data_IF_229573954786
#
_entry.id   IF_229573954786
#
_cell.length_a   1.000
_cell.length_b   1.000
_cell.length_c   1.000
_cell.angle_alpha   90.00
_cell.angle_beta   90.00
_cell.angle_gamma   90.00
#
_symmetry.space_group_name_H-M   'P 1'
#
loop_
_entity.id
_entity.type
_entity.pdbx_description
1 polymer ?
#
# COMPACT_ATOMS: atom_id res chain seq x y z
N UNK A 1 -45.39 42.05 -47.97
CA UNK A 1 -44.16 40.96 -47.14
C UNK A 1 -44.10 41.06 -45.97
N UNK A 2 -44.67 39.98 -45.27
CA UNK A 2 -45.06 39.49 -44.22
C UNK A 2 -43.74 38.24 -43.39
N UNK A 3 -42.63 39.74 -42.36
CA UNK A 3 -41.97 38.71 -42.15
C UNK A 3 -42.22 37.77 -41.12
N UNK A 4 -41.47 36.35 -41.12
CA UNK A 4 -41.90 35.57 -40.50
C UNK A 4 -40.51 35.44 -39.29
N UNK A 5 -41.07 35.18 -37.99
CA UNK A 5 -39.74 35.60 -37.28
C UNK A 5 -39.97 33.86 -36.75
N UNK A 6 -38.58 33.30 -36.65
CA UNK A 6 -38.28 31.76 -36.15
C UNK A 6 -38.14 31.98 -34.95
N UNK A 7 -38.37 31.63 -34.00
CA UNK A 7 -38.28 31.40 -32.46
C UNK A 7 -37.78 30.09 -32.18
N UNK A 8 -35.67 30.32 -31.84
CA UNK A 8 -35.30 28.61 -31.82
C UNK A 8 -35.51 28.51 -30.28
N UNK A 9 -36.38 27.65 -29.86
CA UNK A 9 -36.40 27.05 -28.56
C UNK A 9 -35.38 26.26 -28.62
N UNK A 10 -34.34 26.52 -27.78
CA UNK A 10 -33.31 26.16 -27.19
C UNK A 10 -33.20 25.38 -26.10
N UNK A 11 -33.21 23.90 -26.29
CA UNK A 11 -33.46 23.03 -25.12
C UNK A 11 -32.18 22.80 -24.48
N UNK A 12 -31.96 23.49 -23.58
CA UNK A 12 -31.00 23.38 -22.63
C UNK A 12 -31.03 21.91 -21.91
N UNK A 13 -30.50 20.69 -21.95
CA UNK A 13 -30.23 19.43 -20.96
C UNK A 13 -28.94 19.98 -20.52
N UNK A 14 -29.50 19.66 -18.82
CA UNK A 14 -28.80 20.15 -17.76
C UNK A 14 -28.43 18.71 -17.67
N UNK A 15 -27.12 18.35 -18.10
CA UNK A 15 -26.71 16.86 -17.50
C UNK A 15 -26.52 16.94 -15.53
N UNK A 16 -27.24 16.38 -15.00
CA UNK A 16 -27.13 16.14 -13.89
C UNK A 16 -26.05 14.83 -13.95
N UNK A 17 -24.55 15.42 -13.45
CA UNK A 17 -23.99 14.41 -13.32
C UNK A 17 -24.41 14.15 -11.28
N UNK A 18 -24.72 12.93 -11.53
CA UNK A 18 -25.00 12.64 -9.89
C UNK A 18 -23.69 11.86 -9.55
N UNK A 19 -23.24 12.73 -9.25
CA UNK A 19 -21.52 12.44 -7.99
C UNK A 19 -22.34 11.31 -7.22
N UNK A 20 -22.20 10.06 -7.02
CA UNK A 20 -22.43 8.92 -6.91
C UNK A 20 -21.89 8.87 -5.61
N UNK A 21 -21.70 9.48 -4.22
CA UNK A 21 -21.82 9.00 -3.57
C UNK A 21 -21.30 7.68 -2.86
N UNK A 22 -20.36 6.99 -3.22
CA UNK A 22 -20.24 6.03 -2.88
C UNK A 22 -19.82 5.75 -1.55
N UNK A 23 -20.75 5.31 -0.41
CA UNK A 23 -20.48 4.86 0.52
C UNK A 23 -19.50 4.09 0.79
N UNK A 24 -18.38 5.05 1.96
CA UNK A 24 -17.05 3.73 2.24
C UNK A 24 -17.34 2.40 2.75
N UNK A 25 -17.35 1.71 2.57
CA UNK A 25 -17.63 0.19 3.06
C UNK A 25 -17.17 0.17 4.71
N UNK A 26 -17.99 -0.27 5.88
CA UNK A 26 -17.61 -0.57 6.77
C UNK A 26 -16.48 -1.68 7.07
N UNK A 27 -15.75 -0.72 8.00
CA UNK A 27 -14.63 -1.58 8.13
C UNK A 27 -15.22 -3.18 8.69
N UNK A 28 -14.07 -4.15 8.53
CA UNK A 28 -14.93 -5.86 8.92
C UNK A 28 -13.13 -6.51 8.78
N UNK A 29 -13.38 -7.21 10.19
CA UNK A 29 -12.65 -8.43 9.67
C UNK A 29 -12.11 -9.64 8.79
N UNK A 30 -11.77 -9.88 8.38
CA UNK A 30 -11.40 -11.34 7.83
C UNK A 30 -10.65 -12.29 8.72
N UNK A 31 -10.80 -13.40 9.40
CA UNK A 31 -10.28 -14.27 10.06
C UNK A 31 -9.20 -15.59 9.48
N UNK A 32 -7.86 -15.00 9.70
CA UNK A 32 -6.88 -15.90 9.53
C UNK A 32 -6.60 -16.73 10.39
N UNK A 33 -6.03 -16.76 11.65
CA UNK A 33 -6.66 -17.80 12.79
C UNK A 33 -6.76 -16.96 13.43
N UNK A 34 -6.87 -17.62 14.99
CA UNK A 34 -7.30 -17.22 16.21
C UNK A 34 -7.05 -16.36 16.36
N UNK A 35 -5.26 -15.48 16.30
CA UNK A 35 -5.06 -14.53 16.87
C UNK A 35 -4.51 -13.25 15.78
N UNK A 36 -4.92 -13.94 14.81
CA UNK A 36 -4.30 -12.96 12.85
C UNK A 36 -5.25 -12.60 12.40
N UNK A 37 -5.84 -11.11 11.95
CA UNK A 37 -7.00 -10.65 11.06
C UNK A 37 -6.40 -9.98 9.65
N UNK A 38 -7.25 -10.04 8.90
CA UNK A 38 -7.14 -9.25 7.88
C UNK A 38 -8.29 -8.21 8.28
N UNK A 39 -7.99 -6.81 7.87
CA UNK A 39 -9.10 -5.61 8.20
C UNK A 39 -9.17 -4.97 6.88
N UNK A 40 -10.48 -5.30 6.60
CA UNK A 40 -10.90 -5.02 5.46
C UNK A 40 -12.14 -3.89 5.75
N UNK A 41 -12.30 -3.38 4.31
CA UNK A 41 -13.31 -2.26 4.17
C UNK A 41 -12.36 -0.73 5.02
N UNK A 42 -13.43 0.24 5.14
CA UNK A 42 -12.95 1.51 5.61
C UNK A 42 -11.98 2.21 4.19
N UNK A 43 -11.72 3.37 4.16
CA UNK A 43 -11.00 4.25 3.52
C UNK A 43 -10.10 4.17 3.46
N UNK A 44 -9.20 3.29 2.35
CA UNK A 44 -7.73 2.93 2.07
C UNK A 44 -7.70 1.78 2.08
N UNK A 45 -6.23 1.54 2.29
CA UNK A 45 -5.26 0.27 2.00
C UNK A 45 -5.80 -0.95 3.22
N UNK A 46 -5.96 -2.58 2.77
CA UNK A 46 -6.34 -3.07 3.90
C UNK A 46 -5.37 -3.13 5.08
N UNK A 47 -5.55 -3.78 5.98
CA UNK A 47 -4.54 -3.91 7.20
C UNK A 47 -4.42 -5.47 7.91
N UNK A 48 -3.94 -4.80 8.93
CA UNK A 48 -3.36 -6.35 9.63
C UNK A 48 -4.11 -6.33 11.55
N UNK A 49 -4.79 -7.02 12.31
CA UNK A 49 -5.03 -7.23 13.33
C UNK A 49 -4.56 -8.23 14.06
N UNK A 50 -3.54 -8.01 15.14
CA UNK A 50 -3.12 -9.35 15.94
C UNK A 50 -3.15 -9.45 17.44
N UNK A 51 -3.49 -10.58 18.36
CA UNK A 51 -3.91 -10.05 19.14
C UNK A 51 -2.64 -11.45 20.11
N UNK A 52 -1.84 -10.36 20.60
CA UNK A 52 -0.94 -11.05 21.17
C UNK A 52 -1.15 -11.57 22.96
N UNK A 53 -0.39 -11.94 23.79
CA UNK A 53 -1.10 -12.47 25.05
C UNK A 53 -1.74 -11.05 26.02
N UNK A 54 -1.29 -9.90 25.78
CA UNK A 54 -1.33 -8.71 26.72
C UNK A 54 -2.01 -7.51 25.95
N UNK A 55 -2.15 -7.66 24.48
CA UNK A 55 -2.14 -6.38 23.41
C UNK A 55 -2.74 -6.93 22.68
N UNK A 56 -2.82 -5.73 21.71
CA UNK A 56 -3.38 -5.51 20.10
C UNK A 56 -2.13 -4.72 19.36
N UNK A 57 -1.66 -5.29 18.13
CA UNK A 57 -1.10 -4.80 17.05
C UNK A 57 -1.93 -4.87 15.54
N UNK A 58 -1.56 -3.35 15.83
CA UNK A 58 -2.61 -3.22 14.38
C UNK A 58 -1.50 -2.97 12.93
N UNK A 59 -1.42 -3.59 11.80
CA UNK A 59 -0.88 -2.98 10.85
C UNK A 59 -1.74 -2.08 9.79
N UNK A 60 -1.12 -1.00 9.24
CA UNK A 60 -1.82 0.19 8.77
C UNK A 60 -2.71 1.27 9.23
N UNK A 61 -2.37 1.96 8.83
CA UNK A 61 -3.84 3.06 9.83
C UNK A 61 -5.01 2.89 9.03
N UNK A 62 -5.01 2.86 7.65
CA UNK A 62 -6.18 3.39 6.92
C UNK A 62 -5.73 4.89 6.33
N UNK A 63 -6.77 5.89 5.82
CA UNK A 63 -6.81 7.03 5.33
C UNK A 63 -7.51 8.23 6.16
N UNK A 64 -8.20 7.85 7.09
CA UNK A 64 -9.41 9.24 7.85
C UNK A 64 -9.89 8.21 8.79
N UNK A 65 -10.32 9.58 10.11
CA UNK A 65 -10.91 9.30 11.59
C UNK A 65 -11.94 8.24 11.45
N UNK A 66 -12.60 8.05 10.74
CA UNK A 66 -14.08 7.29 10.73
C UNK A 66 -13.68 5.43 10.58
N UNK A 67 -12.27 5.52 9.40
CA UNK A 67 -12.12 3.98 9.01
C UNK A 67 -11.28 3.92 10.61
N UNK A 68 -10.76 4.57 11.06
CA UNK A 68 -9.69 4.09 12.57
C UNK A 68 -10.69 4.06 13.51
N UNK A 69 -11.88 4.76 13.81
CA UNK A 69 -13.01 4.58 14.27
C UNK A 69 -13.81 2.76 14.45
N UNK A 70 -13.88 2.59 12.99
CA UNK A 70 -14.11 1.50 12.14
C UNK A 70 -12.91 0.06 12.91
N UNK A 71 -11.76 -0.02 12.91
CA UNK A 71 -10.92 -0.51 13.11
C UNK A 71 -11.00 -0.54 14.81
N UNK A 72 -11.13 0.10 15.90
CA UNK A 72 -11.15 0.38 16.90
C UNK A 72 -12.33 -0.54 17.30
N UNK A 73 -13.63 -0.30 16.87
CA UNK A 73 -14.77 -0.78 16.92
C UNK A 73 -15.15 -2.07 16.50
N UNK A 74 -13.99 -2.96 15.48
CA UNK A 74 -13.68 -4.06 15.03
C UNK A 74 -13.32 -4.61 16.52
N UNK A 75 -12.17 -4.21 16.74
CA UNK A 75 -10.87 -4.78 18.04
C UNK A 75 -11.95 -5.05 18.48
N UNK A 76 -12.83 -3.94 19.30
CA UNK A 76 -13.70 -4.31 20.52
C UNK A 76 -14.67 -5.61 20.33
N UNK A 77 -15.14 -5.89 19.27
CA UNK A 77 -15.93 -7.15 18.95
C UNK A 77 -15.21 -8.30 18.66
N UNK A 78 -13.93 -8.41 18.72
CA UNK A 78 -13.48 -9.57 19.04
C UNK A 78 -11.89 -9.59 20.77
N UNK A 79 -11.90 -8.75 21.27
CA UNK A 79 -11.13 -8.62 22.24
C UNK A 79 -11.12 -7.48 22.76
N UNK A 80 -10.83 -7.28 24.39
CA UNK A 80 -10.71 -6.67 25.25
C UNK A 80 -9.81 -5.88 25.46
N UNK A 81 -8.27 -6.40 24.85
CA UNK A 81 -6.93 -6.24 24.75
C UNK A 81 -7.06 -4.65 24.57
N UNK A 82 -5.76 -3.73 25.11
CA UNK A 82 -5.39 -2.87 24.83
C UNK A 82 -4.77 -2.95 22.92
N UNK A 83 -4.91 -1.64 21.72
CA UNK A 83 -4.28 -1.69 21.11
C UNK A 83 -2.95 -1.17 21.45
N UNK A 84 -1.51 -1.50 21.24
CA UNK A 84 -0.46 -0.60 22.31
C UNK A 84 0.74 -0.25 20.77
N UNK A 85 0.27 -1.18 19.22
CA UNK A 85 1.77 -0.78 18.65
C UNK A 85 0.82 -0.82 16.88
N UNK A 86 1.14 0.06 16.38
CA UNK A 86 0.76 0.12 14.88
C UNK A 86 2.20 -0.11 14.45
N UNK A 87 2.37 -0.53 13.08
CA UNK A 87 2.96 -1.12 12.25
C UNK A 87 3.02 -0.84 10.55
N UNK A 88 3.43 0.54 10.36
CA UNK A 88 3.43 0.62 9.20
C UNK A 88 4.13 -0.19 7.79
N UNK A 89 3.60 -0.48 6.72
CA UNK A 89 4.24 -1.37 6.10
C UNK A 89 5.35 -0.25 5.01
N UNK A 90 4.52 1.08 4.60
CA UNK A 90 5.28 1.63 4.19
C UNK A 90 5.03 3.23 4.09
N UNK A 91 4.81 4.50 3.11
CA UNK A 91 4.85 5.45 3.73
C UNK A 91 3.83 5.96 2.80
N UNK A 92 2.73 5.84 2.21
CA UNK A 92 1.55 5.70 1.35
C UNK A 92 0.26 6.20 2.22
N UNK A 93 -0.48 7.27 1.78
CA UNK A 93 -0.82 8.13 2.42
C UNK A 93 -2.57 7.34 2.99
N UNK A 94 -2.81 6.17 2.18
CA UNK A 94 -3.68 5.47 2.36
C UNK A 94 -3.43 4.09 3.44
N UNK A 95 -2.09 3.81 3.89
CA UNK A 95 -1.01 2.59 4.93
C UNK A 95 -1.24 3.60 6.10
N UNK A 96 -0.79 5.39 6.22
CA UNK A 96 -0.48 6.10 7.36
C UNK A 96 -0.92 6.95 7.48
N UNK A 97 -2.09 7.72 6.64
CA UNK A 97 -2.67 8.99 7.19
C UNK A 97 -3.89 8.84 8.01
N UNK A 98 -4.15 7.60 8.73
CA UNK A 98 -4.92 7.52 9.46
C UNK A 98 -4.26 7.79 11.39
N UNK A 99 -3.07 7.29 10.85
CA UNK A 99 -1.82 7.41 12.05
C UNK A 99 -2.59 8.51 13.39
N UNK A 100 -2.78 9.84 12.97
CA UNK A 100 -3.55 10.81 13.70
C UNK A 100 -4.31 10.64 14.42
N UNK A 101 -5.73 9.58 14.23
CA UNK A 101 -6.29 9.08 14.88
C UNK A 101 -5.96 8.27 15.56
N UNK A 102 -5.19 7.71 16.12
CA UNK A 102 -4.58 6.28 16.54
C UNK A 102 -4.32 7.24 18.15
N UNK A 103 -5.00 6.73 19.25
CA UNK A 103 -4.97 7.19 20.50
C UNK A 103 -2.77 7.43 20.61
N UNK A 104 -2.40 8.44 21.39
CA UNK A 104 -1.25 9.06 21.62
C UNK A 104 -0.18 7.81 22.10
N UNK A 105 -1.06 6.54 22.99
CA UNK A 105 -0.17 5.87 23.63
C UNK A 105 0.45 4.61 23.20
N UNK A 106 -0.10 4.70 21.82
CA UNK A 106 -0.10 4.19 20.32
C UNK A 106 1.32 3.78 20.03
N UNK A 107 2.46 3.65 20.28
CA UNK A 107 3.46 3.42 19.40
C UNK A 107 3.36 3.15 18.07
N UNK A 108 4.22 3.86 17.08
CA UNK A 108 4.22 3.33 15.96
C UNK A 108 5.76 3.06 15.33
N UNK A 109 5.54 2.03 14.90
CA UNK A 109 6.43 1.44 14.36
C UNK A 109 6.86 1.48 12.79
N UNK A 110 7.93 1.52 11.88
CA UNK A 110 8.18 1.74 10.54
C UNK A 110 9.58 1.18 10.14
N UNK A 111 9.86 0.81 8.91
CA UNK A 111 11.52 1.01 8.36
C UNK A 111 12.08 2.77 8.67
N UNK A 112 12.63 2.98 8.56
CA UNK A 112 13.84 4.44 8.99
C UNK A 112 13.14 5.22 7.55
N UNK A 113 13.30 4.51 6.35
CA UNK A 113 12.94 5.45 4.85
C UNK A 113 11.39 5.61 4.73
N UNK A 114 10.82 4.80 5.51
CA UNK A 114 8.83 5.13 5.45
C UNK A 114 9.22 6.47 6.34
N UNK A 115 9.74 6.54 7.38
CA UNK A 115 9.89 7.38 8.09
C UNK A 115 10.10 9.00 7.83
N UNK A 116 11.47 8.95 6.62
CA UNK A 116 12.09 9.66 6.10
C UNK A 116 10.84 10.21 4.45
N UNK A 117 10.28 9.01 3.94
CA UNK A 117 9.68 9.27 3.01
C UNK A 117 8.32 10.00 3.45
N UNK A 118 7.28 9.99 4.50
CA UNK A 118 6.20 10.62 4.89
C UNK A 118 6.69 12.40 5.16
N UNK A 119 8.19 12.59 4.98
CA UNK A 119 8.01 14.21 5.22
C UNK A 119 8.79 14.72 4.13
N UNK A 120 8.42 13.88 2.36
CA UNK A 120 8.80 13.90 1.22
C UNK A 120 7.61 15.11 0.85
N UNK A 121 7.93 16.22 -0.38
CA UNK A 121 7.28 16.39 -0.63
C UNK A 121 6.37 15.64 -1.55
N UNK A 122 5.15 16.04 -1.57
CA UNK A 122 3.75 15.06 -2.75
C UNK A 122 4.66 15.68 -3.90
N UNK A 123 3.40 14.39 -4.55
CA UNK A 123 3.89 14.30 -6.08
C UNK A 123 3.64 15.54 -6.89
N UNK A 124 3.14 16.35 -6.70
CA UNK A 124 2.91 17.73 -6.79
C UNK A 124 3.76 18.51 -6.99
N UNK A 125 4.51 18.25 -5.92
CA UNK A 125 5.50 19.11 -5.11
C UNK A 125 5.16 20.23 -3.98
N UNK A 126 3.77 20.08 -3.35
CA UNK A 126 3.23 20.51 -2.09
C UNK A 126 3.81 19.93 -1.04
N UNK A 127 4.05 21.12 -0.19
CA UNK A 127 5.10 19.95 1.15
C UNK A 127 4.18 19.16 1.93
N UNK A 128 5.01 18.24 2.27
CA UNK A 128 4.25 17.17 3.35
C UNK A 128 3.62 17.55 4.24
N UNK A 129 2.06 17.39 4.57
CA UNK A 129 0.88 17.85 5.67
C UNK A 129 2.04 17.60 7.16
N UNK A 130 2.80 16.36 6.98
CA UNK A 130 3.39 15.85 8.25
C UNK A 130 4.89 16.76 9.06
N UNK A 131 5.18 18.12 8.23
CA UNK A 131 5.97 18.59 8.75
C UNK A 131 5.38 19.90 9.56
N UNK A 132 4.06 19.70 9.31
CA UNK A 132 3.75 20.85 10.89
C UNK A 132 3.72 19.86 12.31
N UNK A 133 4.09 20.67 13.09
CA UNK A 133 4.48 20.35 14.62
C UNK A 133 3.04 19.46 14.95
N UNK A 134 2.03 19.56 15.05
CA UNK A 134 0.89 18.73 15.01
C UNK A 134 1.17 17.56 14.39
N UNK A 135 1.78 16.94 13.20
CA UNK A 135 1.85 16.00 12.63
C UNK A 135 3.01 15.14 13.18
N UNK A 136 4.04 15.88 13.71
CA UNK A 136 5.37 15.32 14.01
C UNK A 136 5.19 14.27 15.34
N UNK A 137 3.71 14.20 15.98
CA UNK A 137 3.72 13.28 17.21
C UNK A 137 3.31 11.39 16.51
N UNK A 138 2.66 11.70 15.22
CA UNK A 138 2.14 10.79 14.84
C UNK A 138 3.33 10.15 13.61
N UNK A 139 4.65 10.19 13.70
CA UNK A 139 5.46 10.00 12.89
C UNK A 139 5.76 8.69 13.77
N UNK A 140 6.67 7.29 12.70
CA UNK A 140 6.96 6.05 13.33
C UNK A 140 8.16 6.29 14.39
N UNK A 141 7.45 6.36 15.83
CA UNK A 141 8.27 6.47 17.09
C UNK A 141 9.46 5.73 16.64
N UNK A 142 9.20 4.16 16.88
CA UNK A 142 10.51 2.80 16.70
C UNK A 142 10.47 3.02 14.85
N UNK A 143 12.19 2.71 14.73
CA UNK A 143 12.48 2.73 13.35
C UNK A 143 13.65 1.73 13.15
N UNK A 144 13.47 0.88 11.86
CA UNK A 144 14.58 -0.27 12.20
C UNK A 144 15.14 -0.21 10.57
N UNK A 145 16.36 -0.73 10.17
CA UNK A 145 16.83 -0.62 8.72
C UNK A 145 16.82 -2.12 8.38
N UNK A 146 17.05 -3.10 8.83
CA UNK A 146 17.02 -4.44 8.65
C UNK A 146 16.17 -5.49 8.76
N UNK A 147 15.76 -5.63 10.02
CA UNK A 147 14.84 -6.83 10.76
C UNK A 147 15.24 -6.23 12.45
N UNK A 148 13.81 -6.47 12.78
CA UNK A 148 13.32 -6.37 13.75
C UNK A 148 12.51 -7.31 14.30
N UNK A 149 12.24 -7.94 15.68
CA UNK A 149 11.15 -8.70 16.28
C UNK A 149 10.84 -7.87 17.16
N UNK A 150 9.35 -8.09 17.04
CA UNK A 150 8.59 -7.79 18.49
C UNK A 150 7.95 -8.67 19.08
N UNK A 151 8.27 -8.63 20.69
CA UNK A 151 8.04 -9.99 21.50
C UNK A 151 6.38 -9.64 22.36
N UNK A 152 4.93 -10.40 21.63
CA UNK A 152 3.95 -10.21 22.44
C UNK A 152 3.63 -10.94 23.63
N UNK A 153 3.99 -11.13 24.67
CA UNK A 153 4.29 -12.43 25.51
C UNK A 153 4.92 -13.68 25.10
N UNK A 154 3.93 -14.88 24.85
CA UNK A 154 4.53 -15.77 24.19
C UNK A 154 4.66 -15.71 22.62
N UNK A 155 4.36 -14.78 21.96
CA UNK A 155 4.32 -14.48 20.45
C UNK A 155 5.31 -13.68 20.00
N UNK A 156 5.71 -14.22 19.08
CA UNK A 156 6.69 -13.23 18.17
C UNK A 156 6.11 -12.47 16.71
N UNK A 157 6.48 -11.43 16.35
CA UNK A 157 6.08 -10.93 15.37
C UNK A 157 7.25 -10.55 14.67
N UNK A 158 7.73 -10.85 13.42
CA UNK A 158 8.63 -10.56 12.86
C UNK A 158 8.87 -9.37 11.85
N UNK A 159 9.60 -8.49 11.76
CA UNK A 159 9.39 -7.03 10.98
C UNK A 159 10.86 -7.73 10.04
N UNK A 160 10.77 -7.52 8.53
CA UNK A 160 11.83 -7.59 7.62
C UNK A 160 11.84 -6.47 6.62
N UNK A 161 13.08 -5.90 6.48
CA UNK A 161 13.09 -5.03 5.10
C UNK A 161 13.82 -5.96 4.31
N UNK A 162 13.69 -6.20 3.22
CA UNK A 162 14.07 -7.04 1.90
C UNK A 162 14.66 -6.49 0.59
N UNK A 163 14.77 -4.83 1.02
CA UNK A 163 15.11 -4.33 0.05
C UNK A 163 14.42 -3.14 -0.36
N UNK A 164 14.48 -2.53 -1.31
CA UNK A 164 13.67 -1.27 -2.51
C UNK A 164 12.67 -1.81 -3.23
N UNK A 165 11.57 -1.60 -3.43
CA UNK A 165 10.58 -1.99 -3.92
C UNK A 165 9.45 -0.82 -4.65
N UNK A 166 8.14 -1.36 -4.21
CA UNK A 166 7.11 -0.14 -4.38
C UNK A 166 7.93 1.76 -3.75
N UNK A 167 7.94 1.38 -2.68
CA UNK A 167 8.54 2.45 -2.20
C UNK A 167 10.15 2.27 -2.08
N UNK A 168 10.90 3.06 -0.99
CA UNK A 168 11.87 2.63 -0.36
C UNK A 168 12.14 1.92 0.97
N UNK A 169 11.22 2.06 1.55
CA UNK A 169 10.77 1.65 3.15
C UNK A 169 10.05 0.86 3.17
N UNK A 170 9.22 -0.26 2.01
CA UNK A 170 8.50 -0.99 2.12
C UNK A 170 8.78 -2.47 3.29
N UNK A 171 8.07 -2.81 4.38
CA UNK A 171 8.71 -4.08 4.78
C UNK A 171 7.40 -4.85 4.69
N UNK A 172 8.10 -6.26 5.15
CA UNK A 172 7.27 -7.32 5.15
C UNK A 172 6.54 -7.74 6.89
N UNK A 173 5.66 -7.48 7.51
CA UNK A 173 4.84 -8.08 8.85
C UNK A 173 5.19 -9.52 9.12
N UNK A 174 5.79 -10.63 9.06
CA UNK A 174 5.94 -11.79 9.06
C UNK A 174 5.40 -12.16 10.62
N UNK A 175 4.30 -13.35 10.28
CA UNK A 175 3.49 -14.33 11.81
C UNK A 175 4.20 -15.72 11.57
N UNK A 176 4.99 -15.80 11.98
CA UNK A 176 5.47 -17.34 12.14
C UNK A 176 4.99 -18.82 11.95
N UNK A 177 4.17 -18.47 13.27
CA UNK A 177 3.12 -19.39 13.99
C UNK A 177 1.94 -19.47 13.04
N UNK A 178 1.70 -18.54 12.14
CA UNK A 178 0.16 -18.43 11.31
C UNK A 178 0.70 -18.74 9.70
N UNK A 179 1.97 -18.76 9.49
CA UNK A 179 2.52 -18.47 8.42
C UNK A 179 1.96 -17.35 7.47
N UNK A 180 2.17 -16.47 7.89
CA UNK A 180 1.25 -15.26 7.39
C UNK A 180 2.35 -14.36 7.36
N UNK A 181 2.23 -13.25 5.99
CA UNK A 181 3.03 -12.00 5.85
C UNK A 181 2.34 -11.07 5.32
N UNK A 182 2.24 -10.00 5.74
CA UNK A 182 1.43 -8.86 5.51
C UNK A 182 2.56 -7.69 4.46
N UNK A 183 2.26 -7.86 3.23
CA UNK A 183 3.32 -7.26 2.65
C UNK A 183 3.12 -5.88 2.00
N UNK A 184 2.26 -5.02 2.66
CA UNK A 184 1.44 -3.75 1.85
C UNK A 184 1.61 -3.74 0.65
N UNK A 185 2.18 -2.78 -0.15
CA UNK A 185 1.83 -2.46 -1.68
C UNK A 185 2.74 -3.40 -2.55
N UNK A 186 3.69 -4.53 -1.89
CA UNK A 186 4.68 -5.38 -2.87
C UNK A 186 4.19 -5.95 -3.87
N UNK A 187 2.88 -6.21 -3.75
CA UNK A 187 2.04 -7.11 -4.97
C UNK A 187 0.45 -6.45 -4.75
N UNK A 188 0.52 -6.20 -6.53
CA UNK A 188 -0.75 -5.66 -6.88
C UNK A 188 -1.26 -6.82 -7.83
N UNK A 189 -2.56 -6.85 -7.57
CA UNK A 189 -3.46 -7.89 -8.75
C UNK A 189 -4.56 -7.26 -9.19
N UNK A 190 -4.49 -7.71 -10.42
CA UNK A 190 -5.63 -7.79 -11.34
C UNK A 190 -5.13 -5.99 -11.93
N UNK A 191 -4.10 -5.80 -11.55
CA UNK A 191 -3.62 -4.44 -12.17
C UNK A 191 -2.03 -4.51 -12.10
N UNK A 192 -1.39 -3.70 -13.12
CA UNK A 192 -0.28 -3.59 -12.96
C UNK A 192 0.11 -2.61 -11.60
N UNK A 193 1.56 -3.68 -11.11
CA UNK A 193 2.42 -3.10 -10.06
C UNK A 193 2.33 -1.27 -10.02
N UNK A 194 2.58 -0.97 -9.46
CA UNK A 194 2.71 0.19 -8.96
C UNK A 194 4.11 0.37 -8.38
N UNK A 195 5.18 1.44 -8.95
CA UNK A 195 6.46 1.58 -8.31
C UNK A 195 6.49 3.25 -8.20
N UNK A 196 6.44 3.68 -7.10
CA UNK A 196 7.20 5.33 -6.81
C UNK A 196 8.51 5.51 -6.85
N UNK A 197 8.52 5.64 -7.82
CA UNK A 197 10.19 6.13 -8.33
C UNK A 197 10.17 7.81 -7.83
N UNK A 198 9.38 8.59 -7.39
CA UNK A 198 9.65 9.75 -6.71
C UNK A 198 9.85 9.73 -5.17
N UNK A 199 9.73 8.35 -5.09
CA UNK A 199 10.28 7.71 -3.66
C UNK A 199 11.12 7.05 -3.63
N UNK A 200 11.90 7.12 -4.90
CA UNK A 200 13.22 6.15 -4.89
C UNK A 200 13.08 4.36 -4.85
N UNK A 201 11.54 4.56 -5.31
CA UNK A 201 10.71 2.73 -5.63
C UNK A 201 11.94 2.35 -6.75
N UNK A 202 11.83 1.25 -7.21
CA UNK A 202 12.51 0.83 -8.24
C UNK A 202 12.04 -0.67 -8.89
N UNK A 203 11.42 -1.20 -10.27
CA UNK A 203 10.98 -2.04 -10.59
C UNK A 203 12.12 -3.44 -10.60
N UNK A 204 13.33 -2.88 -10.94
CA UNK A 204 14.48 -4.04 -10.64
C UNK A 204 14.85 -4.95 -9.22
N UNK A 205 14.96 -3.48 -8.57
CA UNK A 205 15.27 -4.03 -7.27
C UNK A 205 13.76 -4.44 -6.28
N UNK A 206 12.74 -4.15 -6.89
CA UNK A 206 11.48 -5.12 -6.26
C UNK A 206 11.58 -6.10 -7.13
N UNK A 207 11.59 -6.67 -7.87
CA UNK A 207 12.30 -7.83 -8.46
C UNK A 207 13.07 -9.06 -7.02
N UNK A 208 14.20 -8.01 -7.24
CA UNK A 208 15.00 -9.03 -6.13
C UNK A 208 14.60 -9.35 -4.79
N UNK A 209 13.63 -7.88 -4.34
CA UNK A 209 13.10 -8.00 -2.96
C UNK A 209 11.71 -8.41 -2.81
N UNK A 210 11.71 -9.25 -3.74
CA UNK A 210 10.39 -10.33 -3.69
C UNK A 210 10.91 -11.70 -4.02
N UNK A 211 12.21 -11.53 -4.76
CA UNK A 211 12.84 -13.03 -4.50
C UNK A 211 13.45 -13.25 -3.14
N UNK A 212 14.05 -12.43 -2.40
CA UNK A 212 14.45 -12.15 -1.47
C UNK A 212 13.60 -13.04 -0.06
N UNK A 213 12.21 -12.05 -0.37
CA UNK A 213 11.19 -12.51 0.39
C UNK A 213 10.70 -13.75 0.48
N UNK A 214 10.36 -14.12 -0.71
CA UNK A 214 10.65 -15.86 -0.94
C UNK A 214 10.92 -16.93 -0.45
N UNK A 215 12.39 -16.48 -0.78
CA UNK A 215 13.44 -17.01 0.09
C UNK A 215 13.63 -17.29 1.46
N UNK A 216 13.59 -16.43 2.53
CA UNK A 216 13.46 -15.97 3.69
C UNK A 216 11.99 -16.58 4.31
N UNK A 217 11.27 -16.48 4.16
CA UNK A 217 9.97 -16.67 5.07
C UNK A 217 9.75 -17.56 4.25
N UNK A 218 8.58 -18.68 5.45
CA UNK A 218 8.07 -19.85 5.12
C UNK A 218 6.81 -19.38 5.08
N UNK A 219 6.08 -18.31 4.53
CA UNK A 219 4.84 -18.00 4.29
C UNK A 219 3.95 -18.76 3.45
N UNK A 220 2.69 -18.91 3.62
CA UNK A 220 1.84 -19.73 3.00
C UNK A 220 0.70 -18.43 2.33
N UNK A 221 0.61 -17.69 3.63
CA UNK A 221 -0.59 -16.57 3.21
C UNK A 221 0.06 -15.41 2.99
N UNK A 222 -0.05 -14.82 1.99
CA UNK A 222 0.33 -13.10 1.71
C UNK A 222 -0.84 -12.17 1.89
N UNK A 223 -1.11 -10.86 2.31
CA UNK A 223 -2.10 -10.07 2.88
C UNK A 223 -1.48 -8.95 1.91
N UNK A 224 -1.60 -8.38 0.99
CA UNK A 224 -1.27 -7.49 0.36
C UNK A 224 -2.01 -5.44 0.96
N UNK A 225 -1.91 -4.60 0.60
CA UNK A 225 -3.05 -3.83 0.79
C UNK A 225 -4.24 -3.36 0.31
N UNK A 226 -4.28 -4.23 -1.16
CA UNK A 226 -5.02 -3.62 -2.27
C UNK A 226 -5.88 -5.27 -2.77
N UNK A 227 -5.64 -6.22 -2.12
CA UNK A 227 -6.15 -8.06 -2.56
C UNK A 227 -6.77 -8.23 -1.25
N UNK A 228 -7.55 -9.61 -2.24
CA UNK A 228 -7.77 -10.29 -1.02
C UNK A 228 -6.76 -11.49 -0.47
N UNK A 229 -6.42 -12.45 0.44
CA UNK A 229 -5.38 -13.00 0.85
C UNK A 229 -5.01 -14.05 -0.14
N UNK A 230 -3.89 -13.65 -0.49
CA UNK A 230 -3.16 -14.83 -1.89
C UNK A 230 -2.09 -15.88 -1.56
N UNK A 231 -1.74 -16.68 -1.89
CA UNK A 231 -1.11 -17.96 -1.74
C UNK A 231 0.56 -17.72 -1.97
N UNK A 232 0.88 -18.44 -1.29
CA UNK A 232 2.46 -18.59 -1.97
C UNK A 232 2.91 -18.56 -3.42
N UNK A 233 2.00 -19.27 -4.40
CA UNK A 233 1.88 -19.33 -5.91
C UNK A 233 1.38 -18.13 -6.65
N UNK A 234 0.80 -17.61 -6.01
CA UNK A 234 0.19 -16.33 -6.32
C UNK A 234 1.24 -14.92 -6.42
N UNK A 235 2.23 -15.22 -5.49
CA UNK A 235 3.17 -14.22 -5.23
C UNK A 235 4.34 -14.73 -6.10
N UNK A 236 4.42 -16.34 -6.55
CA UNK A 236 5.59 -16.34 -7.68
C UNK A 236 5.18 -16.26 -9.09
N UNK A 237 3.74 -16.26 -9.25
CA UNK A 237 3.21 -16.02 -10.37
C UNK A 237 2.85 -14.41 -10.52
N UNK A 238 3.14 -13.68 -9.76
CA UNK A 238 3.54 -12.04 -9.71
C UNK A 238 5.10 -11.45 -10.35
N UNK A 239 5.57 -12.41 -9.25
CA UNK A 239 7.04 -11.79 -9.49
C UNK A 239 7.79 -12.60 -10.91
N UNK A 240 7.01 -13.49 -11.58
CA UNK A 240 7.35 -13.81 -12.88
C UNK A 240 6.87 -12.72 -13.93
N UNK A 241 5.71 -12.29 -13.37
CA UNK A 241 4.36 -11.36 -14.49
C UNK A 241 5.39 -10.44 -14.76
N UNK A 242 5.95 -9.75 -13.47
CA UNK A 242 6.97 -8.58 -13.53
C UNK A 242 7.96 -8.61 -13.80
N UNK A 243 8.59 -10.00 -13.97
CA UNK A 243 10.19 -10.24 -14.71
C UNK A 243 9.73 -10.39 -16.18
N UNK A 244 8.75 -10.96 -16.57
CA UNK A 244 8.65 -10.53 -17.97
C UNK A 244 8.02 -9.39 -18.98
N UNK A 245 7.90 -8.53 -17.55
CA UNK A 245 6.99 -7.68 -18.35
C UNK A 245 8.34 -6.44 -18.50
N UNK A 246 8.98 -6.69 -17.69
CA UNK A 246 10.56 -5.69 -17.44
C UNK A 246 11.31 -6.50 -18.96
N UNK A 247 11.12 -7.81 -18.90
CA UNK A 247 11.91 -7.87 -20.69
C UNK A 247 11.01 -7.53 -21.37
N UNK A 248 9.89 -7.30 -21.81
CA UNK A 248 9.70 -7.15 -23.03
C UNK A 248 9.62 -5.61 -23.10
N UNK A 249 9.62 -4.53 -22.11
CA UNK A 249 10.39 -3.62 -22.14
C UNK A 249 11.45 -3.07 -22.70
N UNK A 250 12.89 -3.82 -21.73
CA UNK A 250 14.14 -4.06 -22.10
C UNK A 250 14.32 -4.52 -23.89
N UNK A 251 13.75 -5.32 -24.18
CA UNK A 251 13.81 -6.11 -26.01
C UNK A 251 13.84 -4.73 -26.47
N UNK A 252 12.45 -3.93 -26.06
CA UNK A 252 12.13 -2.83 -27.37
C UNK A 252 12.72 -1.29 -27.05
N UNK A 253 13.32 -1.56 -25.67
CA UNK A 253 14.09 -0.24 -26.01
C UNK A 253 15.57 -0.02 -26.31
N UNK A 254 16.10 -1.88 -26.27
CA UNK A 254 17.82 -2.46 -27.17
C UNK A 254 17.19 -2.53 -28.53
N UNK A 255 15.81 -2.30 -29.39
CA UNK A 255 15.92 -1.67 -30.11
C UNK A 255 15.99 -0.53 -31.08
N UNK A 256 15.94 0.73 -30.25
CA UNK A 256 16.06 1.90 -29.85
C UNK A 256 14.84 2.55 -29.68
N UNK A 257 13.71 2.04 -30.06
CA UNK A 257 12.13 2.93 -29.66
C UNK A 257 12.35 4.09 -28.46
N UNK A 258 11.33 4.71 -28.56
CA UNK A 258 11.57 5.74 -27.66
C UNK A 258 10.55 5.18 -26.64
N UNK A 259 10.19 6.16 -26.09
CA UNK A 259 9.39 5.64 -24.27
C UNK A 259 7.91 5.74 -25.24
N UNK A 260 7.43 6.66 -25.83
CA UNK A 260 6.01 6.57 -26.83
C UNK A 260 5.43 5.53 -27.30
N UNK A 261 6.68 5.05 -28.37
CA UNK A 261 6.91 4.15 -28.86
C UNK A 261 6.60 2.96 -28.05
N UNK A 262 6.68 2.78 -27.31
CA UNK A 262 7.04 1.21 -25.92
C UNK A 262 5.60 1.07 -25.79
N UNK A 263 5.32 2.76 -24.87
CA UNK A 263 3.75 2.37 -24.49
C UNK A 263 2.80 2.25 -25.11
N UNK A 264 2.45 2.90 -26.31
CA UNK A 264 1.97 2.27 -27.74
C UNK A 264 1.99 0.81 -27.78
N UNK A 265 2.81 -0.04 -27.60
CA UNK A 265 2.46 -1.71 -27.68
C UNK A 265 1.90 -2.45 -26.59
N UNK A 266 1.85 -1.66 -24.90
CA UNK A 266 1.40 -1.66 -23.76
C UNK A 266 -0.24 -1.37 -23.56
N UNK A 267 -1.07 -1.50 -23.04
CA UNK A 267 -2.40 -1.66 -22.47
C UNK A 267 -1.98 -0.04 -21.83
N UNK A 268 -3.08 0.82 -21.95
CA UNK A 268 -3.25 2.44 -21.44
C UNK A 268 -2.62 2.44 -19.72
N UNK A 269 -3.41 1.36 -19.08
CA UNK A 269 -2.82 1.16 -17.68
C UNK A 269 -1.51 0.99 -17.30
N UNK A 270 -0.82 0.23 -18.21
CA UNK A 270 0.46 -0.34 -18.11
C UNK A 270 1.80 0.91 -18.13
N UNK A 271 1.34 1.95 -18.84
CA UNK A 271 1.97 3.02 -19.47
C UNK A 271 2.97 3.84 -18.52
N UNK A 272 2.32 3.86 -17.38
CA UNK A 272 3.51 4.14 -15.91
C UNK A 272 4.06 3.06 -15.67
N UNK A 273 4.37 1.71 -15.68
CA UNK A 273 4.96 0.84 -15.22
C UNK A 273 6.01 0.54 -16.55
N UNK A 274 5.58 1.00 -17.83
CA UNK A 274 6.31 0.88 -18.78
C UNK A 274 7.58 1.95 -18.78
N UNK A 275 7.20 3.51 -18.05
CA UNK A 275 8.01 4.41 -18.04
C UNK A 275 9.07 4.37 -16.81
N UNK A 276 8.46 3.77 -15.59
CA UNK A 276 9.55 3.48 -14.97
C UNK A 276 10.10 2.58 -15.22
N UNK A 277 9.98 1.10 -15.70
CA UNK A 277 10.62 0.22 -16.02
C UNK A 277 11.94 1.01 -17.22
N UNK A 278 11.23 1.79 -18.16
CA UNK A 278 12.26 2.50 -19.27
C UNK A 278 13.36 3.59 -18.88
N UNK A 279 13.07 4.15 -17.90
CA UNK A 279 14.12 5.31 -16.83
C UNK A 279 14.68 5.00 -16.17
N UNK A 280 14.17 3.42 -15.55
CA UNK A 280 15.51 2.63 -14.84
C UNK A 280 16.75 2.24 -15.69
N UNK A 281 16.11 1.47 -16.96
CA UNK A 281 17.29 0.40 -17.71
C UNK A 281 18.21 2.12 -18.38
N UNK A 282 17.66 3.11 -18.35
CA UNK A 282 19.04 4.50 -18.29
C UNK A 282 19.73 4.57 -17.70
N UNK A 283 19.67 4.18 -16.17
CA UNK A 283 20.27 4.45 -15.46
C UNK A 283 21.44 3.38 -15.02
N UNK A 284 20.79 2.09 -15.96
CA UNK A 284 22.32 1.15 -15.15
C UNK A 284 23.53 1.26 -16.47
#
# INVERSE_FOLDING_TARGET
>A
MKKMYFLAIGFFFAFYVAAQNQETPPVTLEKISDNLYQIMGGRGANGGMYIGDNEVVIIDSKMDKTSVDGIFSAVKKVTGKPVTLLVNTHSDGDHVNGNPFFPPQVTIVAHENCRKEILLPQRDGAPSMWLTPEMQAFLPEITFNDKMQLHLGSKTIELYYFGVGHTTGDIVVYFPEEKTAFIGDQAFFGRPQLIHSYKGGNSFEHVKTLTNMLKTIDAENFCSGHADIKTRTDIENHLAEIAAFQQKVKNQASEGKTLEQIQAAFSENEARLVESVYNELKEM
#
